data_IF_962408480237
#
_entry.id   IF_962408480237
#
_cell.length_a   1.000
_cell.length_b   1.000
_cell.length_c   1.000
_cell.angle_alpha   90.00
_cell.angle_beta   90.00
_cell.angle_gamma   90.00
#
_symmetry.space_group_name_H-M   'P 1'
#
loop_
_entity.id
_entity.type
_entity.pdbx_description
1 polymer ?
#
# COMPACT_ATOMS: atom_id res chain seq x y z
N UNK A 1 25.76 -3.64 -14.04
CA UNK A 1 25.29 -2.55 -12.89
C UNK A 1 24.92 -3.48 -11.47
N UNK A 2 25.76 -3.94 -10.52
CA UNK A 2 25.00 -4.56 -9.46
C UNK A 2 24.53 -3.93 -8.53
N UNK A 3 23.28 -4.15 -7.74
CA UNK A 3 22.40 -2.73 -6.96
C UNK A 3 23.14 -2.29 -6.07
N UNK A 4 22.96 -0.94 -5.34
CA UNK A 4 23.94 -0.22 -5.03
C UNK A 4 23.63 -0.87 -3.54
N UNK A 5 23.04 -1.58 -2.59
CA UNK A 5 23.44 -2.19 -1.84
C UNK A 5 23.07 -3.58 -1.52
N UNK A 6 24.49 -4.00 -1.49
CA UNK A 6 24.11 -6.05 -1.36
C UNK A 6 23.55 -6.74 -0.08
N UNK A 7 22.83 -5.80 1.11
CA UNK A 7 22.23 -6.26 2.42
C UNK A 7 21.29 -4.78 2.53
N UNK A 8 20.42 -4.75 2.14
CA UNK A 8 19.04 -4.23 2.59
C UNK A 8 17.89 -4.72 2.95
N UNK A 9 17.34 -4.58 4.41
CA UNK A 9 15.68 -5.06 4.59
C UNK A 9 15.06 -3.66 4.60
N UNK A 10 13.42 -4.18 4.64
CA UNK A 10 12.39 -3.22 5.21
C UNK A 10 12.22 -2.31 4.02
N UNK A 11 12.95 -2.58 2.46
CA UNK A 11 12.34 -1.96 1.60
C UNK A 11 10.86 -2.20 0.58
N UNK A 12 10.65 -1.63 0.10
CA UNK A 12 9.21 -1.74 -0.67
C UNK A 12 9.76 -1.99 -2.00
N UNK A 13 8.23 -2.39 -2.67
CA UNK A 13 8.76 -2.33 -4.09
C UNK A 13 7.39 -2.02 -4.48
N UNK A 14 7.38 -1.75 -5.44
CA UNK A 14 6.10 -1.07 -6.48
C UNK A 14 6.31 -1.10 -8.30
N UNK A 15 5.15 -1.48 -8.77
CA UNK A 15 5.44 -1.88 -10.51
C UNK A 15 4.44 -0.59 -11.12
N UNK A 16 5.09 0.03 -11.62
CA UNK A 16 4.32 1.32 -12.61
C UNK A 16 4.92 1.05 -13.97
N UNK A 17 4.00 1.47 -14.77
CA UNK A 17 4.32 1.37 -16.08
C UNK A 17 5.11 0.82 -16.96
N UNK A 18 4.83 -0.10 -16.01
CA UNK A 18 6.17 -1.70 -16.74
C UNK A 18 7.41 -1.66 -16.10
N UNK A 19 7.81 -0.79 -15.14
CA UNK A 19 9.17 -0.64 -14.73
C UNK A 19 8.74 -1.61 -13.22
N UNK A 20 9.74 -1.78 -12.35
CA UNK A 20 9.49 -1.95 -11.08
C UNK A 20 10.51 -1.18 -10.39
N UNK A 21 10.30 -0.23 -9.01
CA UNK A 21 10.79 0.34 -8.42
C UNK A 21 11.19 -0.15 -7.19
N UNK A 22 11.90 0.08 -6.51
CA UNK A 22 13.14 -0.34 -5.12
C UNK A 22 12.74 0.74 -4.47
N UNK A 23 12.36 0.72 -2.88
CA UNK A 23 12.29 2.16 -2.39
C UNK A 23 12.50 1.80 -0.85
N UNK A 24 13.78 2.58 -0.62
CA UNK A 24 14.67 2.57 0.38
C UNK A 24 14.59 1.60 1.29
N UNK A 25 14.47 1.43 2.74
CA UNK A 25 14.69 0.31 3.48
C UNK A 25 16.39 0.90 4.76
N UNK A 26 16.54 0.08 5.27
CA UNK A 26 17.47 0.05 5.97
C UNK A 26 18.93 -0.82 5.54
N UNK A 27 19.95 -0.77 5.70
CA UNK A 27 20.91 -0.74 5.20
C UNK A 27 21.41 -1.85 6.79
N UNK A 28 21.84 -3.02 6.00
CA UNK A 28 21.77 -4.33 7.46
C UNK A 28 23.27 -4.12 8.55
N UNK A 29 23.97 -3.76 7.73
CA UNK A 29 25.40 -3.45 8.17
C UNK A 29 25.62 -2.22 9.41
N UNK A 30 24.62 -0.81 9.23
CA UNK A 30 24.65 0.30 10.15
C UNK A 30 23.31 0.39 10.86
N UNK A 31 22.42 -0.21 10.06
CA UNK A 31 21.23 0.44 10.14
C UNK A 31 20.55 1.26 9.53
N UNK A 32 21.72 1.67 8.81
CA UNK A 32 20.52 3.45 8.50
C UNK A 32 20.06 3.40 7.33
N UNK A 33 18.98 4.46 7.48
CA UNK A 33 17.73 3.79 6.70
C UNK A 33 18.77 4.91 5.24
N UNK A 34 17.72 3.86 4.01
CA UNK A 34 18.28 4.45 3.18
C UNK A 34 17.31 5.33 2.05
N UNK A 35 17.57 6.10 1.14
CA UNK A 35 16.88 7.44 0.70
C UNK A 35 17.02 6.78 -0.95
N UNK A 36 17.62 6.15 -1.83
CA UNK A 36 17.67 5.70 -2.96
C UNK A 36 16.60 4.76 -2.81
N UNK A 37 16.31 5.24 -4.71
CA UNK A 37 15.50 4.43 -5.19
C UNK A 37 16.24 3.47 -6.48
N UNK A 38 15.64 2.43 -6.49
CA UNK A 38 16.55 1.89 -7.97
C UNK A 38 14.98 1.50 -8.59
N UNK A 39 14.63 1.69 -10.03
CA UNK A 39 14.12 1.41 -11.11
C UNK A 39 14.71 0.63 -12.21
N UNK A 40 14.22 -0.72 -12.15
CA UNK A 40 14.34 -2.10 -12.81
C UNK A 40 13.50 -2.11 -14.16
N UNK A 41 13.81 -2.04 -15.21
CA UNK A 41 13.38 -2.50 -16.64
C UNK A 41 13.00 -3.81 -16.54
N UNK A 42 12.27 -4.83 -16.51
CA UNK A 42 12.13 -6.06 -16.78
C UNK A 42 12.71 -6.63 -18.59
N UNK A 43 12.44 -5.46 -19.25
CA UNK A 43 12.29 -5.79 -21.06
C UNK A 43 14.18 -5.67 -20.98
N UNK A 44 14.95 -4.89 -20.45
CA UNK A 44 15.92 -4.78 -20.94
C UNK A 44 17.09 -5.40 -19.72
N UNK A 45 16.16 -5.67 -18.47
CA UNK A 45 17.12 -6.22 -17.87
C UNK A 45 18.26 -5.27 -16.82
N UNK A 46 17.67 -4.04 -17.30
CA UNK A 46 19.00 -2.72 -16.78
C UNK A 46 18.07 -1.83 -15.02
N UNK A 47 18.90 -1.23 -14.77
CA UNK A 47 18.72 -0.86 -13.38
C UNK A 47 18.65 0.62 -13.29
N UNK A 48 18.65 1.33 -12.85
CA UNK A 48 18.50 2.70 -12.91
C UNK A 48 18.45 3.47 -11.71
N UNK A 49 19.06 3.85 -10.76
CA UNK A 49 19.05 5.12 -9.70
C UNK A 49 17.88 6.33 -10.02
N UNK A 50 17.20 6.63 -9.31
CA UNK A 50 16.38 7.94 -8.97
C UNK A 50 16.33 8.88 -8.46
N UNK A 51 15.68 10.23 -8.54
CA UNK A 51 15.89 10.77 -7.26
C UNK A 51 15.65 9.95 -6.26
N UNK A 52 16.37 10.39 -5.13
CA UNK A 52 16.20 9.83 -3.73
C UNK A 52 15.36 11.09 -3.22
N UNK A 53 14.85 10.22 -1.95
CA UNK A 53 13.21 10.74 -1.55
C UNK A 53 14.26 11.28 0.22
N UNK A 54 13.35 11.89 1.17
CA UNK A 54 13.77 11.44 2.32
C UNK A 54 13.78 10.51 2.96
N UNK A 55 14.58 9.73 4.11
CA UNK A 55 15.04 8.69 4.19
C UNK A 55 13.59 8.21 4.84
N UNK A 56 13.38 7.00 4.07
CA UNK A 56 12.25 5.78 5.28
C UNK A 56 12.55 4.59 4.82
N UNK A 57 12.35 3.82 6.21
CA UNK A 57 11.50 2.42 6.15
C UNK A 57 10.76 2.44 6.39
N UNK A 58 10.32 0.77 6.78
CA UNK A 58 8.84 0.19 6.94
C UNK A 58 7.82 0.95 6.01
N UNK A 59 8.09 1.86 5.59
CA UNK A 59 7.37 1.94 4.26
C UNK A 59 5.94 1.34 3.53
N UNK A 60 4.73 1.76 3.53
CA UNK A 60 4.31 0.67 2.36
C UNK A 60 4.10 1.73 1.08
N UNK A 61 4.07 1.15 0.11
CA UNK A 61 4.34 1.96 -1.39
C UNK A 61 3.19 1.64 -2.39
N UNK A 62 2.82 2.41 -3.34
CA UNK A 62 1.41 1.96 -3.91
C UNK A 62 1.75 3.07 -5.46
N UNK A 63 1.46 2.59 -6.41
CA UNK A 63 1.05 3.36 -7.65
C UNK A 63 -0.46 4.07 -7.22
N UNK A 64 -0.42 5.18 -8.36
CA UNK A 64 -1.72 5.95 -8.92
C UNK A 64 -1.67 6.76 -9.58
N UNK A 65 -2.65 6.72 -10.65
CA UNK A 65 -2.42 7.89 -11.52
C UNK A 65 -1.07 8.28 -12.08
N UNK A 66 -0.52 7.46 -12.21
CA UNK A 66 1.53 7.84 -12.59
C UNK A 66 2.10 8.16 -11.88
N UNK A 67 2.15 8.05 -10.36
CA UNK A 67 2.86 9.02 -9.54
C UNK A 67 3.34 7.16 -8.28
N UNK A 68 4.26 7.41 -7.99
CA UNK A 68 4.29 6.42 -6.69
C UNK A 68 4.10 6.92 -5.36
N UNK A 69 3.14 6.29 -4.46
CA UNK A 69 3.17 7.28 -3.13
C UNK A 69 4.04 6.55 -2.16
N UNK A 70 4.44 6.83 -1.41
CA UNK A 70 5.42 6.53 -0.40
C UNK A 70 4.83 6.67 1.48
N UNK A 71 4.27 6.24 1.49
CA UNK A 71 3.61 6.50 3.32
C UNK A 71 4.29 5.41 4.27
N UNK A 72 5.10 6.04 5.48
CA UNK A 72 5.67 5.70 6.39
C UNK A 72 4.42 6.31 7.96
N UNK A 73 4.36 5.05 8.65
CA UNK A 73 4.02 5.44 10.21
C UNK A 73 4.84 5.03 11.03
N UNK A 74 5.31 5.67 11.72
CA UNK A 74 5.97 5.18 13.05
C UNK A 74 5.22 5.63 14.44
N UNK A 75 5.36 4.65 14.61
CA UNK A 75 4.41 4.04 16.05
C UNK A 75 5.28 4.31 17.37
N UNK A 76 6.71 4.64 17.47
CA UNK A 76 8.00 4.92 18.71
C UNK A 76 7.92 5.83 19.21
N UNK A 77 7.24 7.17 18.10
CA UNK A 77 7.16 8.38 18.83
C UNK A 77 5.98 8.71 19.69
N UNK A 78 6.64 9.35 20.44
CA UNK A 78 5.31 9.61 21.45
C UNK A 78 3.99 10.29 20.98
N UNK A 79 4.21 10.90 19.46
CA UNK A 79 3.09 11.54 18.82
C UNK A 79 3.17 11.09 17.37
N UNK A 80 2.82 9.43 17.17
CA UNK A 80 2.66 8.69 15.87
C UNK A 80 2.72 10.12 14.94
N UNK A 81 4.03 9.53 13.95
CA UNK A 81 3.63 10.92 12.87
C UNK A 81 3.07 10.25 11.40
N UNK A 82 2.87 10.23 10.56
CA UNK A 82 2.69 9.94 9.40
C UNK A 82 3.17 11.01 8.57
N UNK A 83 3.74 10.45 7.64
CA UNK A 83 4.74 10.61 6.43
C UNK A 83 4.23 10.23 4.58
N UNK A 84 4.13 11.46 3.80
CA UNK A 84 3.48 10.79 2.68
C UNK A 84 4.19 11.40 1.70
N UNK A 85 5.39 10.96 0.70
CA UNK A 85 6.16 11.04 0.02
C UNK A 85 5.71 10.64 -1.26
N UNK A 86 5.62 11.46 -2.86
CA UNK A 86 4.89 11.08 -3.76
C UNK A 86 5.95 11.53 -4.47
N UNK A 87 6.12 10.39 -5.66
CA UNK A 87 7.42 10.06 -6.80
C UNK A 87 6.38 10.38 -8.39
N UNK A 88 6.87 11.28 -8.72
CA UNK A 88 6.67 11.87 -10.47
C UNK A 88 7.78 11.38 -10.98
N UNK A 89 7.77 10.24 -11.63
CA UNK A 89 8.42 9.82 -12.27
C UNK A 89 9.17 10.53 -14.44
N UNK A 90 8.13 11.33 -14.09
CA UNK A 90 7.93 12.12 -15.53
C UNK A 90 9.04 13.48 -14.98
N UNK A 91 8.86 13.59 -14.49
CA UNK A 91 9.78 14.76 -14.01
C UNK A 91 11.03 14.52 -12.75
N UNK A 92 10.71 13.00 -12.39
CA UNK A 92 11.86 12.40 -11.70
C UNK A 92 11.85 13.86 -10.38
N UNK A 93 10.98 13.48 -10.04
CA UNK A 93 10.85 14.12 -8.20
C UNK A 93 10.04 13.92 -7.51
N UNK A 94 10.30 14.65 -6.25
CA UNK A 94 9.72 14.00 -5.06
C UNK A 94 8.78 15.52 -4.25
N UNK A 95 7.40 14.90 -3.96
CA UNK A 95 6.77 16.25 -3.57
C UNK A 95 5.77 15.89 -2.50
N UNK A 96 5.94 16.61 -1.35
CA UNK A 96 5.22 16.38 -0.47
C UNK A 96 4.01 16.84 -0.06
N UNK A 97 3.16 16.11 0.37
CA UNK A 97 1.84 15.52 0.36
C UNK A 97 0.69 15.18 1.73
N UNK A 98 -0.92 15.93 1.83
CA UNK A 98 -0.90 15.94 2.96
C UNK A 98 -1.39 14.67 3.81
N UNK A 99 -1.19 14.62 5.11
CA UNK A 99 -0.98 13.26 5.65
C UNK A 99 -2.53 13.20 6.05
N UNK A 100 -2.83 11.96 6.32
CA UNK A 100 -3.92 11.54 6.07
C UNK A 100 -4.35 10.89 7.97
N UNK A 101 -5.50 11.27 8.82
CA UNK A 101 -5.35 10.95 9.79
C UNK A 101 -5.79 9.97 10.61
N UNK A 102 -5.33 8.62 10.23
CA UNK A 102 -5.80 7.30 10.37
C UNK A 102 -4.49 7.21 11.47
N UNK A 103 -4.40 6.11 12.28
CA UNK A 103 -3.64 5.64 12.93
C UNK A 103 -3.23 4.56 12.30
N UNK A 104 -1.93 3.96 12.33
CA UNK A 104 -1.41 2.45 11.55
C UNK A 104 -2.14 2.01 10.71
N UNK A 105 -2.02 2.92 9.59
CA UNK A 105 -2.76 2.68 8.40
C UNK A 105 -2.30 1.61 7.21
N UNK A 106 -2.95 0.40 7.10
CA UNK A 106 -2.99 -0.34 6.05
C UNK A 106 -2.94 0.33 4.42
N UNK A 107 -2.28 0.25 3.30
CA UNK A 107 -2.27 0.80 2.91
C UNK A 107 -2.67 -0.20 1.36
N UNK A 108 -3.93 0.41 0.69
CA UNK A 108 -4.22 -0.82 -0.56
C UNK A 108 -4.38 0.05 -1.58
N UNK A 109 -3.83 -0.43 -2.53
CA UNK A 109 -4.17 0.27 -4.34
C UNK A 109 -5.44 -0.31 -4.40
N UNK A 110 -6.03 0.14 -5.26
CA UNK A 110 -7.74 0.30 -5.82
C UNK A 110 -7.25 0.14 -7.54
N UNK A 111 -6.79 -0.79 -7.90
CA UNK A 111 -5.97 -0.45 -9.40
C UNK A 111 -7.16 -0.06 -10.54
N UNK A 112 -8.34 -0.16 -10.35
CA UNK A 112 -9.05 0.32 -11.17
C UNK A 112 -9.83 1.28 -11.96
N UNK A 113 -9.30 2.65 -11.41
CA UNK A 113 -9.58 4.02 -10.83
C UNK A 113 -8.39 4.87 -10.76
N UNK A 114 -7.56 4.01 -9.87
CA UNK A 114 -6.21 4.98 -9.34
C UNK A 114 -6.70 5.31 -8.47
N UNK A 115 -7.72 5.28 -7.68
CA UNK A 115 -8.35 5.20 -5.94
C UNK A 115 -7.16 4.82 -5.17
N UNK A 116 -6.43 5.83 -3.84
CA UNK A 116 -6.00 5.09 -3.10
C UNK A 116 -6.97 4.83 -1.44
N UNK A 117 -6.86 4.12 -1.34
CA UNK A 117 -7.24 3.80 -0.05
C UNK A 117 -6.75 3.25 1.38
N UNK A 118 -6.90 4.23 2.61
CA UNK A 118 -6.08 3.75 3.53
C UNK A 118 -6.33 3.29 4.58
N UNK A 119 -6.94 1.98 5.18
CA UNK A 119 -7.49 0.91 6.17
C UNK A 119 -7.02 1.15 7.34
N UNK A 120 -6.96 1.73 8.44
CA UNK A 120 -6.97 1.41 9.95
C UNK A 120 -7.35 1.50 10.55
N UNK A 121 -7.08 2.00 11.76
CA UNK A 121 -7.51 2.84 13.05
C UNK A 121 -8.16 4.18 13.81
N UNK A 122 -8.74 4.53 13.72
CA UNK A 122 -8.84 5.97 14.68
C UNK A 122 -9.03 5.63 16.40
N UNK A 123 -7.69 6.05 16.86
CA UNK A 123 -7.93 6.14 18.51
C UNK A 123 -8.54 7.11 19.01
N UNK A 124 -9.92 6.53 19.84
CA UNK A 124 -10.78 7.81 20.15
C UNK A 124 -10.77 7.15 21.95
N UNK A 125 -10.40 8.11 22.62
CA UNK A 125 -10.56 8.12 24.43
C UNK A 125 -10.49 6.48 25.05
N UNK A 126 -9.74 5.90 24.19
CA UNK A 126 -9.31 3.96 24.61
C UNK A 126 -10.36 3.13 23.94
N UNK A 127 -11.01 3.56 22.80
CA UNK A 127 -11.33 2.63 21.68
C UNK A 127 -10.40 2.72 20.38
N UNK A 128 -10.40 1.61 19.43
CA UNK A 128 -9.43 1.52 18.31
C UNK A 128 -10.85 1.05 17.25
N UNK A 129 -11.28 2.67 16.61
CA UNK A 129 -12.22 2.84 15.94
C UNK A 129 -11.90 2.30 14.13
N UNK A 130 -12.77 1.31 13.52
CA UNK A 130 -12.06 0.88 12.20
C UNK A 130 -12.20 1.50 10.97
N UNK A 131 -11.66 2.38 10.60
CA UNK A 131 -11.86 3.53 9.59
C UNK A 131 -11.23 3.44 8.30
N UNK A 132 -11.86 3.81 7.28
CA UNK A 132 -11.38 3.47 5.57
C UNK A 132 -11.25 5.31 5.16
N UNK A 133 -10.00 6.08 4.82
CA UNK A 133 -10.07 7.42 4.30
C UNK A 133 -9.32 6.87 2.92
N UNK A 134 -10.02 7.53 1.81
CA UNK A 134 -9.86 7.69 0.05
C UNK A 134 -9.54 9.31 -0.07
N UNK A 135 -8.44 8.67 -0.79
CA UNK A 135 -7.99 9.78 -1.38
C UNK A 135 -7.95 10.61 -2.13
N UNK A 136 -8.28 11.96 -2.28
CA UNK A 136 -9.07 12.56 -3.72
C UNK A 136 -7.46 13.25 -4.41
N UNK A 137 -7.04 12.65 -5.15
CA UNK A 137 -5.66 13.50 -5.75
C UNK A 137 -5.64 14.73 -6.44
N UNK A 138 -7.20 15.12 -7.05
CA UNK A 138 -7.43 16.31 -7.60
C UNK A 138 -7.74 17.40 -6.75
N UNK A 139 -7.63 17.03 -5.35
CA UNK A 139 -7.60 18.82 -4.31
C UNK A 139 -6.31 18.22 -3.04
N UNK A 140 -5.77 16.56 -3.28
CA UNK A 140 -4.82 16.72 -2.41
C UNK A 140 -5.62 16.44 -0.77
N UNK A 141 -6.92 15.75 -0.46
CA UNK A 141 -7.50 15.65 0.54
C UNK A 141 -7.90 14.14 0.87
N UNK A 142 -7.66 13.92 1.91
CA UNK A 142 -8.14 12.36 2.54
C UNK A 142 -9.48 12.74 3.36
N UNK A 143 -10.34 11.51 2.67
CA UNK A 143 -12.01 11.75 2.34
C UNK A 143 -12.32 10.87 3.58
N UNK A 144 -12.94 10.97 4.98
CA UNK A 144 -13.00 10.12 5.79
C UNK A 144 -14.56 9.21 5.17
N UNK A 145 -14.18 7.87 5.24
CA UNK A 145 -15.23 7.01 4.71
C UNK A 145 -15.92 6.06 5.87
N UNK A 146 -17.20 5.86 5.56
CA UNK A 146 -18.09 5.97 6.79
C UNK A 146 -16.93 4.37 7.52
N UNK A 147 -17.40 4.25 8.79
CA UNK A 147 -16.11 2.95 9.66
C UNK A 147 -16.61 1.31 9.56
N UNK A 148 -15.83 0.93 9.01
CA UNK A 148 -15.66 -0.61 8.62
C UNK A 148 -16.64 -1.55 9.88
N UNK A 149 -17.77 -2.36 9.62
CA UNK A 149 -18.78 -3.18 10.71
C UNK A 149 -17.68 -4.02 11.56
N UNK A 150 -16.30 -4.21 10.76
CA UNK A 150 -15.55 -5.40 12.15
C UNK A 150 -13.96 -4.49 12.03
N UNK A 151 -13.10 -5.16 12.97
CA UNK A 151 -12.08 -5.15 13.25
C UNK A 151 -11.35 -6.47 12.68
N UNK A 152 -10.92 -6.03 11.78
CA UNK A 152 -9.91 -6.71 11.18
C UNK A 152 -8.26 -7.30 11.44
N UNK A 153 -7.72 -8.13 11.91
CA UNK A 153 -6.62 -8.56 12.34
C UNK A 153 -5.46 -8.37 11.61
N UNK A 154 -5.84 -8.95 10.22
CA UNK A 154 -4.87 -8.82 9.19
C UNK A 154 -5.48 -8.70 7.76
N UNK A 155 -5.70 -7.10 8.02
CA UNK A 155 -6.70 -6.96 7.23
C UNK A 155 -6.01 -6.83 5.38
N UNK A 156 -6.58 -7.06 4.18
CA UNK A 156 -6.52 -7.13 3.00
C UNK A 156 -7.93 -5.98 2.51
N UNK A 157 -7.59 -5.13 1.96
CA UNK A 157 -8.39 -4.88 0.60
C UNK A 157 -8.09 -5.28 -0.51
N UNK A 158 -8.97 -5.42 -1.65
CA UNK A 158 -9.36 -5.76 -2.88
C UNK A 158 -10.16 -5.19 -3.67
N UNK A 159 -10.44 -4.30 -5.12
CA UNK A 159 -11.57 -4.07 -5.82
C UNK A 159 -11.94 -5.29 -6.98
N UNK A 160 -13.17 -5.82 -6.98
CA UNK A 160 -13.86 -6.52 -8.10
C UNK A 160 -14.92 -5.51 -8.62
N UNK A 161 -14.98 -5.45 -9.86
CA UNK A 161 -15.88 -4.50 -10.58
C UNK A 161 -16.23 -3.44 -9.98
N UNK A 162 -15.02 -2.46 -9.57
CA UNK A 162 -15.49 -1.62 -9.02
C UNK A 162 -15.75 -1.37 -7.64
N UNK A 163 -15.87 -2.39 -6.69
CA UNK A 163 -16.46 -2.55 -5.20
C UNK A 163 -14.80 -2.90 -4.67
N UNK A 164 -14.96 -1.74 -3.53
CA UNK A 164 -13.85 -2.14 -2.20
C UNK A 164 -14.62 -2.68 -1.41
N UNK A 165 -13.99 -4.09 -1.51
CA UNK A 165 -14.28 -5.33 -0.84
C UNK A 165 -12.51 -5.16 0.40
N UNK A 166 -13.19 -5.71 1.72
CA UNK A 166 -12.21 -5.65 3.15
C UNK A 166 -12.52 -7.04 3.64
N UNK A 167 -11.24 -7.45 3.12
CA UNK A 167 -11.41 -9.45 4.44
C UNK A 167 -10.10 -9.61 4.93
N UNK A 168 -10.47 -10.44 5.32
CA UNK A 168 -9.33 -10.91 6.56
C UNK A 168 -8.15 -11.47 5.84
N UNK A 169 -7.03 -12.19 5.87
CA UNK A 169 -5.73 -12.65 5.68
C UNK A 169 -5.63 -13.79 6.35
N UNK A 170 -6.04 -15.19 5.82
CA UNK A 170 -5.86 -16.63 6.91
C UNK A 170 -4.94 -16.96 7.01
N UNK A 171 -4.11 -16.75 7.90
CA UNK A 171 -2.40 -17.49 8.60
C UNK A 171 -2.91 -18.67 8.96
N UNK A 172 -4.01 -19.46 9.52
CA UNK A 172 -4.35 -20.49 10.18
C UNK A 172 -5.52 -20.63 10.91
N UNK A 173 -6.22 -21.96 10.65
CA UNK A 173 -7.39 -21.85 11.48
C UNK A 173 -8.57 -21.66 12.32
N UNK A 174 -9.27 -20.64 12.01
CA UNK A 174 -10.31 -20.17 13.35
C UNK A 174 -11.36 -19.52 12.52
N UNK A 175 -12.57 -19.02 12.65
CA UNK A 175 -13.47 -17.98 12.57
C UNK A 175 -13.23 -16.64 11.82
N UNK A 176 -13.08 -16.58 10.45
CA UNK A 176 -12.46 -15.34 10.19
C UNK A 176 -13.47 -14.36 10.16
N UNK A 177 -13.32 -12.93 9.87
CA UNK A 177 -14.18 -11.75 9.73
C UNK A 177 -14.71 -11.98 8.91
N UNK A 178 -15.85 -12.35 8.04
CA UNK A 178 -16.62 -12.05 6.96
C UNK A 178 -16.13 -11.14 6.38
N UNK A 179 -16.01 -11.18 4.88
CA UNK A 179 -15.58 -9.66 4.03
C UNK A 179 -16.63 -8.91 4.04
N UNK A 180 -16.28 -7.23 3.96
CA UNK A 180 -17.61 -6.50 3.92
C UNK A 180 -17.20 -5.50 2.42
N UNK A 181 -18.18 -5.31 1.66
CA UNK A 181 -18.27 -4.41 0.57
C UNK A 181 -18.80 -3.36 0.14
N UNK A 182 -18.76 -2.20 0.05
CA UNK A 182 -18.85 -1.10 -0.16
C UNK A 182 -19.68 -1.26 -1.24
N UNK A 183 -21.04 -0.32 -0.62
CA UNK A 183 -22.13 0.59 -1.69
C UNK A 183 -22.03 1.91 -1.67
N UNK A 184 -21.96 2.38 -3.21
CA UNK A 184 -21.74 3.67 -3.29
C UNK A 184 -23.21 4.84 -2.89
N UNK A 185 -23.59 4.30 -3.51
CA UNK A 185 -25.35 4.41 -3.76
C UNK A 185 -25.95 4.91 -2.37
N UNK A 186 -25.66 4.58 -1.32
CA UNK A 186 -26.19 4.92 0.38
C UNK A 186 -24.93 5.14 1.38
N UNK A 187 -23.49 5.06 0.87
CA UNK A 187 -22.25 5.33 1.30
C UNK A 187 -21.99 4.26 2.58
N UNK A 188 -22.20 2.87 2.76
CA UNK A 188 -22.97 1.83 3.53
C UNK A 188 -21.72 0.57 3.33
N UNK A 189 -21.03 0.19 4.21
CA UNK A 189 -20.29 -1.63 4.26
C UNK A 189 -21.51 -2.78 4.46
N UNK A 190 -21.41 -3.41 3.31
CA UNK A 190 -22.78 -4.97 3.22
C UNK A 190 -21.84 -5.92 3.84
N UNK A 191 -22.28 -7.18 4.39
CA UNK A 191 -21.07 -8.49 4.79
C UNK A 191 -21.38 -8.83 3.06
N UNK A 192 -20.51 -9.69 2.04
CA UNK A 192 -20.35 -10.10 1.29
C UNK A 192 -20.57 -11.97 1.65
N UNK A 193 -22.11 -12.18 1.01
CA UNK A 193 -22.52 -13.40 1.29
C UNK A 193 -21.39 -14.45 -0.02
N UNK A 194 -21.35 -15.54 0.67
CA UNK A 194 -20.15 -16.38 -0.21
C UNK A 194 -21.60 -16.68 -2.12
N UNK A 195 -22.80 -16.52 -1.65
CA UNK A 195 -23.69 -17.00 -3.29
C UNK A 195 -23.13 -15.35 -3.84
N UNK A 196 -22.25 -14.78 -2.90
CA UNK A 196 -22.10 -12.95 -3.92
C UNK A 196 -21.54 -13.38 -5.47
N UNK A 197 -21.67 -13.16 -6.46
CA UNK A 197 -20.70 -12.83 -7.51
C UNK A 197 -19.28 -12.37 -7.43
N UNK A 198 -19.02 -11.64 -6.45
CA UNK A 198 -18.39 -10.76 -5.75
C UNK A 198 -17.32 -11.58 -4.97
N UNK A 199 -17.54 -12.97 -4.42
CA UNK A 199 -16.96 -13.60 -3.72
C UNK A 199 -15.65 -14.63 -4.10
N UNK A 200 -14.82 -14.06 -5.37
CA UNK A 200 -13.85 -14.43 -5.71
C UNK A 200 -12.76 -13.67 -5.45
N UNK A 201 -12.63 -13.57 -3.71
CA UNK A 201 -11.30 -12.99 -3.07
C UNK A 201 -10.22 -14.06 -3.23
N UNK A 202 -10.65 -15.44 -3.33
CA UNK A 202 -9.60 -16.12 -3.75
C UNK A 202 -8.51 -15.87 -4.82
N UNK A 203 -9.14 -15.26 -5.80
CA UNK A 203 -8.12 -15.39 -7.32
C UNK A 203 -7.60 -14.11 -7.25
N UNK A 204 -7.89 -12.67 -6.61
CA UNK A 204 -7.16 -11.73 -5.88
C UNK A 204 -5.52 -12.09 -5.19
N UNK A 205 -4.66 -12.59 -5.31
CA UNK A 205 -3.47 -12.84 -4.76
C UNK A 205 -2.55 -11.47 -4.59
N UNK A 206 -2.13 -10.73 -4.10
CA UNK A 206 -1.31 -9.78 -3.98
C UNK A 206 -0.28 -11.25 -4.05
N UNK A 207 0.60 -11.36 -4.80
CA UNK A 207 1.74 -12.28 -4.68
C UNK A 207 3.10 -11.25 -4.05
N UNK A 208 3.35 -11.61 -2.98
CA UNK A 208 4.54 -10.80 -2.68
C UNK A 208 6.34 -11.64 -2.90
N UNK A 209 6.50 -11.54 -4.18
CA UNK A 209 7.70 -11.94 -4.84
C UNK A 209 9.13 -12.20 -4.40
N UNK A 210 9.21 -12.94 -3.25
CA UNK A 210 10.48 -12.54 -2.25
C UNK A 210 12.05 -13.41 -3.40
N UNK A 211 11.21 -14.09 -4.35
CA UNK A 211 12.27 -14.74 -5.05
C UNK A 211 12.44 -13.94 -6.50
N UNK A 212 14.35 -13.67 -6.67
CA UNK A 212 13.97 -13.09 -8.06
C UNK A 212 14.41 -13.47 -8.87
N UNK A 213 14.10 -14.91 -8.57
CA UNK A 213 14.11 -15.70 -9.98
C UNK A 213 12.49 -15.83 -10.65
N UNK A 214 11.62 -15.72 -9.82
CA UNK A 214 10.34 -15.80 -10.08
C UNK A 214 10.08 -14.86 -10.81
N UNK A 215 10.43 -13.79 -10.77
CA UNK A 215 9.96 -12.08 -11.46
C UNK A 215 10.58 -12.53 -13.13
N UNK A 216 11.35 -13.40 -13.32
CA UNK A 216 11.95 -13.81 -14.50
C UNK A 216 11.30 -14.32 -15.64
N UNK A 217 10.12 -15.28 -15.00
CA UNK A 217 9.56 -16.17 -15.85
C UNK A 217 8.39 -15.42 -15.57
N UNK A 218 7.74 -14.45 -14.78
CA UNK A 218 6.51 -13.67 -15.41
C UNK A 218 6.43 -12.91 -16.60
N UNK A 219 7.69 -12.34 -16.98
CA UNK A 219 7.79 -11.73 -17.87
C UNK A 219 8.15 -11.89 -19.32
N UNK A 220 8.00 -13.03 -19.48
CA UNK A 220 8.09 -14.29 -20.64
C UNK A 220 6.71 -13.90 -21.76
#
# INVERSE_FOLDING_TARGET
MTPIYKSCKLYSVVSMNGFIYVIGGINEINSHPINDIERFDPRTGKLKVVSCMIPMFQSKTISAKGFIYVIKYNEYLRNPKMMVQVYDPASDKWLSFSVPSIFKPEITEIERRGHLYLIGYKLSLLQLIPCLEEYDSMVDIWIPMPYLLFIYRIKKAVVVKDVPIVHEENRRSGECTPPVYWVPENRTWHILQESSPLCMIHMSKICTITDPNVVKVIVK
#
